data_IF_291624433377
#
_entry.id   IF_291624433377
#
_cell.length_a   1.000
_cell.length_b   1.000
_cell.length_c   1.000
_cell.angle_alpha   90.00
_cell.angle_beta   90.00
_cell.angle_gamma   90.00
#
_symmetry.space_group_name_H-M   'P 1'
#
loop_
_entity.id
_entity.type
_entity.pdbx_description
1 polymer ?
#
# COMPACT_ATOMS: atom_id res chain seq x y z
N UNK A 1 -4.94 7.15 10.70
CA UNK A 1 -4.57 6.34 10.18
C UNK A 1 -3.45 5.16 9.45
N UNK A 2 -2.99 4.31 10.31
CA UNK A 2 -1.55 4.28 9.35
C UNK A 2 -1.30 2.95 8.07
N UNK A 3 -1.77 3.63 6.71
CA UNK A 3 -1.73 2.81 5.79
C UNK A 3 -1.07 1.64 5.57
N UNK A 4 -0.29 1.10 6.98
CA UNK A 4 0.34 -0.15 6.24
C UNK A 4 -0.65 -1.85 6.02
N UNK A 5 -0.66 -1.82 5.04
CA UNK A 5 -0.56 -3.10 3.86
C UNK A 5 -0.16 -4.30 4.41
N UNK A 6 1.21 -4.41 4.54
CA UNK A 6 2.04 -5.75 5.00
C UNK A 6 3.54 -5.24 6.25
N UNK A 7 2.96 -6.64 6.95
CA UNK A 7 4.35 -6.20 8.07
C UNK A 7 4.92 -7.75 7.91
N UNK A 8 6.34 -7.95 7.95
CA UNK A 8 6.97 -9.43 8.38
C UNK A 8 7.75 -9.31 9.19
N UNK A 9 7.99 -10.23 9.76
CA UNK A 9 9.29 -10.25 11.19
C UNK A 9 10.03 -11.33 10.32
N UNK A 10 11.40 -10.76 10.09
CA UNK A 10 12.30 -11.55 9.47
C UNK A 10 13.74 -11.95 10.42
N UNK A 11 14.05 -13.31 10.17
CA UNK A 11 15.21 -13.56 10.95
C UNK A 11 16.39 -13.36 10.50
N UNK A 12 17.59 -12.43 10.44
CA UNK A 12 18.84 -12.11 9.67
C UNK A 12 19.81 -12.28 11.02
N UNK A 13 21.02 -12.26 10.26
CA UNK A 13 22.63 -12.91 11.10
C UNK A 13 22.42 -12.18 12.77
N UNK A 14 21.89 -10.79 12.50
CA UNK A 14 22.05 -9.24 13.71
C UNK A 14 20.94 -9.91 14.28
N UNK A 15 19.85 -10.99 14.24
CA UNK A 15 18.52 -10.66 14.64
C UNK A 15 17.32 -10.36 14.51
N UNK A 16 16.16 -10.74 14.62
CA UNK A 16 15.06 -10.35 14.17
C UNK A 16 14.57 -9.02 13.30
N UNK A 17 14.35 -8.48 12.32
CA UNK A 17 13.60 -7.36 12.03
C UNK A 17 12.53 -7.46 11.44
N UNK A 18 12.26 -6.36 11.30
CA UNK A 18 10.31 -5.92 11.56
C UNK A 18 10.43 -4.90 10.54
N UNK A 19 9.75 -5.48 8.94
CA UNK A 19 9.42 -4.52 7.84
C UNK A 19 8.08 -4.21 7.81
N UNK A 20 7.69 -2.89 7.52
CA UNK A 20 6.18 -2.55 7.75
C UNK A 20 6.45 -1.72 6.34
N UNK A 21 5.26 -1.94 5.80
CA UNK A 21 4.81 -1.37 4.06
C UNK A 21 3.63 -0.82 4.35
N UNK A 22 3.55 0.55 3.92
CA UNK A 22 2.56 1.17 3.66
C UNK A 22 2.21 1.11 2.35
N UNK A 23 1.41 1.58 1.87
CA UNK A 23 1.05 1.90 0.24
C UNK A 23 -0.67 2.29 -0.18
N UNK A 24 -0.53 3.61 -0.57
CA UNK A 24 -1.62 4.23 -0.71
C UNK A 24 -2.16 3.61 -2.16
N UNK A 25 -3.50 2.86 -2.46
CA UNK A 25 -4.21 2.55 -3.83
C UNK A 25 -4.41 3.58 -4.59
N UNK A 26 -4.76 4.83 -3.93
CA UNK A 26 -4.73 5.88 -4.45
C UNK A 26 -4.15 6.83 -4.87
N UNK A 27 -3.14 7.24 -4.27
CA UNK A 27 -1.95 8.40 -4.65
C UNK A 27 -0.42 7.57 -5.35
N UNK A 28 -0.81 5.97 -5.22
CA UNK A 28 0.54 5.45 -4.73
C UNK A 28 1.62 5.37 -4.17
N UNK A 29 1.35 5.89 -3.20
CA UNK A 29 2.05 6.09 -1.77
C UNK A 29 3.22 5.13 -1.25
N UNK A 30 4.34 5.12 -1.16
CA UNK A 30 5.14 3.91 -0.70
C UNK A 30 6.10 4.45 0.41
N UNK A 31 6.04 3.68 1.47
CA UNK A 31 6.49 3.87 3.13
C UNK A 31 6.84 2.25 3.16
N UNK A 32 8.84 2.41 3.52
CA UNK A 32 9.08 1.39 3.78
C UNK A 32 9.96 1.57 5.11
N UNK A 33 9.02 0.85 6.17
CA UNK A 33 10.19 1.01 7.63
C UNK A 33 10.72 -0.41 8.15
N UNK A 34 12.01 -0.16 8.71
CA UNK A 34 12.61 -1.31 9.03
C UNK A 34 13.08 -0.84 10.41
N UNK A 35 12.48 -1.88 11.10
CA UNK A 35 12.61 -1.56 12.62
C UNK A 35 11.86 -0.30 13.22
N UNK A 36 10.85 0.08 12.74
CA UNK A 36 10.51 1.21 12.93
C UNK A 36 11.25 2.74 12.63
N UNK A 37 12.29 2.62 11.77
CA UNK A 37 13.21 3.23 10.78
C UNK A 37 12.38 4.03 9.84
N UNK A 38 11.94 4.88 9.06
CA UNK A 38 11.50 5.38 7.70
C UNK A 38 13.35 4.37 6.66
N UNK A 39 13.15 3.62 5.77
CA UNK A 39 14.31 3.79 5.14
C UNK A 39 13.68 4.30 3.43
N UNK A 40 12.22 4.24 3.15
CA UNK A 40 12.09 4.92 1.81
C UNK A 40 10.75 5.57 2.22
N UNK A 41 10.55 6.69 1.53
CA UNK A 41 9.22 7.11 1.11
C UNK A 41 9.33 7.80 -0.05
N UNK A 42 8.11 7.54 -0.55
CA UNK A 42 7.48 8.07 -1.93
C UNK A 42 5.80 8.66 -1.44
N UNK A 43 5.76 9.76 -1.73
CA UNK A 43 4.25 10.10 -1.42
C UNK A 43 3.58 10.08 -2.46
N UNK A 44 4.30 9.95 -3.89
CA UNK A 44 3.56 9.60 -5.01
C UNK A 44 3.89 9.07 -6.13
N UNK A 45 2.62 8.12 -6.75
CA UNK A 45 3.59 7.33 -7.85
C UNK A 45 2.32 6.95 -9.13
N UNK A 46 2.90 7.14 -10.00
CA UNK A 46 2.03 7.05 -11.03
C UNK A 46 1.37 5.50 -10.73
N UNK A 47 2.32 4.66 -10.91
CA UNK A 47 2.19 3.28 -10.94
C UNK A 47 1.80 2.33 -9.33
N UNK A 48 0.94 1.74 -9.06
CA UNK A 48 0.01 1.09 -7.92
C UNK A 48 0.96 -0.05 -8.17
N UNK A 49 1.71 -0.71 -9.12
CA UNK A 49 2.47 -2.22 -8.72
C UNK A 49 4.03 -1.68 -8.96
N UNK A 50 5.11 -2.35 -8.84
CA UNK A 50 6.52 -2.38 -9.62
C UNK A 50 7.20 -2.88 -7.97
N UNK A 51 7.81 -2.82 -8.23
CA UNK A 51 9.07 -3.40 -7.13
C UNK A 51 9.93 -1.98 -6.42
N UNK A 52 10.20 -1.94 -5.16
CA UNK A 52 11.22 -1.03 -3.87
C UNK A 52 12.15 -2.09 -3.77
N UNK A 53 13.72 -1.32 -3.49
CA UNK A 53 14.84 -2.25 -2.97
C UNK A 53 15.81 -0.96 -1.72
N UNK A 54 15.59 -1.62 -1.03
CA UNK A 54 16.34 -1.38 0.40
C UNK A 54 17.64 -2.22 1.37
N UNK A 55 17.76 -1.78 1.86
CA UNK A 55 18.36 -2.82 2.98
C UNK A 55 17.91 -3.08 4.56
N UNK A 56 18.29 -3.99 5.04
CA UNK A 56 17.82 -4.25 6.20
C UNK A 56 19.44 -4.87 7.34
N UNK A 57 19.05 -4.20 8.39
CA UNK A 57 20.05 -4.65 9.58
C UNK A 57 21.62 -3.71 9.61
N UNK A 58 22.44 -3.96 10.40
CA UNK A 58 23.99 -3.96 10.50
C UNK A 58 24.59 -4.17 8.92
N UNK A 59 24.51 -5.31 8.83
CA UNK A 59 24.97 -6.11 7.62
C UNK A 59 24.53 -5.66 5.78
N UNK A 60 23.54 -4.48 6.05
CA UNK A 60 23.07 -4.06 4.71
C UNK A 60 22.30 -5.02 4.26
N UNK A 61 21.93 -5.94 4.70
CA UNK A 61 21.50 -7.50 3.40
C UNK A 61 20.44 -6.80 2.05
N UNK A 62 20.48 -7.47 1.29
CA UNK A 62 19.98 -6.62 0.19
C UNK A 62 17.84 -6.68 0.42
N UNK A 63 17.22 -6.57 0.05
CA UNK A 63 15.70 -6.96 0.18
C UNK A 63 15.27 -5.88 -1.02
N UNK A 64 13.87 -6.31 -1.37
CA UNK A 64 13.01 -5.35 -2.16
C UNK A 64 11.59 -6.19 -1.79
N UNK A 65 10.29 -5.15 -2.03
CA UNK A 65 9.17 -5.16 -1.99
C UNK A 65 9.02 -5.30 -3.26
N UNK A 66 8.04 -6.29 -3.41
CA UNK A 66 7.23 -6.42 -5.14
C UNK A 66 5.46 -6.16 -5.02
N UNK A 67 5.03 -5.28 -5.30
CA UNK A 67 3.77 -4.96 -5.79
C UNK A 67 3.43 -5.81 -6.42
N UNK A 68 2.27 -6.93 -6.78
CA UNK A 68 1.69 -7.33 -7.56
C UNK A 68 0.29 -7.62 -7.86
N UNK A 69 -0.29 -7.22 -9.17
CA UNK A 69 -2.15 -7.16 -9.29
C UNK A 69 -2.11 -8.58 -8.79
N UNK A 70 -3.59 -9.12 -8.44
CA UNK A 70 -3.84 -10.31 -7.85
C UNK A 70 -5.22 -10.33 -8.68
N UNK A 71 -5.93 -11.58 -8.21
CA UNK A 71 -7.61 -11.30 -8.86
C UNK A 71 -8.60 -10.35 -8.09
N UNK A 72 -9.49 -9.57 -9.17
CA UNK A 72 -9.50 -8.21 -8.61
C UNK A 72 -9.15 -7.46 -8.46
N UNK A 73 -9.41 -6.01 -7.40
CA UNK A 73 -8.52 -5.26 -7.30
C UNK A 73 -7.68 -5.19 -6.11
N UNK A 74 -7.36 -6.93 -5.47
CA UNK A 74 -6.20 -7.10 -4.36
C UNK A 74 -4.72 -6.95 -4.80
N UNK A 75 -3.79 -6.07 -4.22
CA UNK A 75 -2.75 -6.21 -4.34
C UNK A 75 -2.15 -7.00 -3.41
N UNK A 76 -1.14 -7.64 -4.16
CA UNK A 76 0.12 -8.88 -3.49
C UNK A 76 1.10 -8.05 -2.78
N UNK A 77 1.73 -8.52 -1.54
CA UNK A 77 2.98 -7.99 -1.60
C UNK A 77 4.00 -9.00 -1.01
N UNK A 78 5.12 -8.90 -1.71
CA UNK A 78 6.09 -10.33 -1.45
C UNK A 78 7.45 -9.21 -1.38
N UNK A 79 7.81 -9.72 -0.01
CA UNK A 79 9.39 -9.11 0.58
C UNK A 79 10.35 -10.42 0.42
N UNK A 80 11.40 -9.90 -0.80
CA UNK A 80 12.49 -10.76 -1.29
C UNK A 80 13.46 -10.65 -0.27
N UNK A 81 14.31 -11.66 0.08
CA UNK A 81 15.38 -10.92 1.15
C UNK A 81 16.67 -12.17 0.45
N UNK A 82 17.55 -11.66 -0.31
CA UNK A 82 18.43 -12.84 -1.08
C UNK A 82 18.10 -14.10 -1.85
N UNK A 83 17.09 -13.90 -2.59
CA UNK A 83 16.48 -14.61 -3.39
C UNK A 83 15.00 -15.81 -3.24
N UNK A 84 14.86 -15.21 -1.67
CA UNK A 84 13.78 -16.01 -0.87
C UNK A 84 12.77 -14.76 -1.00
N UNK A 85 11.29 -15.65 -1.06
CA UNK A 85 10.22 -14.63 -0.89
C UNK A 85 9.47 -14.86 0.40
N UNK A 86 8.85 -14.06 0.95
CA UNK A 86 8.17 -13.98 1.78
C UNK A 86 6.68 -13.41 1.68
N UNK A 87 5.72 -14.11 1.37
CA UNK A 87 4.53 -13.24 0.79
C UNK A 87 3.33 -13.26 1.62
N UNK A 88 2.89 -11.68 1.68
CA UNK A 88 1.62 -11.96 2.35
C UNK A 88 0.40 -11.34 1.17
N UNK A 89 -0.74 -11.65 1.89
CA UNK A 89 -1.70 -10.88 0.62
C UNK A 89 -2.29 -10.10 1.03
N UNK A 90 -2.65 -8.88 0.44
CA UNK A 90 -3.27 -8.16 0.90
C UNK A 90 -4.85 -8.51 1.14
N UNK A 91 -5.60 -8.30 2.08
CA UNK A 91 -6.72 -8.40 2.49
C UNK A 91 -7.61 -7.40 1.84
N UNK A 92 -8.22 -6.59 0.77
CA UNK A 92 -9.09 -5.55 0.83
C UNK A 92 -10.61 -5.99 1.34
N UNK A 93 -10.55 -5.71 2.87
CA UNK A 93 -11.49 -5.29 3.34
C UNK A 93 -12.66 -5.28 2.52
N UNK A 94 -14.30 -5.68 2.36
CA UNK A 94 -15.55 -5.15 1.50
C UNK A 94 -15.79 -4.06 1.54
N UNK A 95 -15.01 -3.00 2.27
CA UNK A 95 -15.35 -1.31 2.28
C UNK A 95 -14.84 -0.79 2.13
N UNK A 96 -13.93 -1.14 1.45
CA UNK A 96 -12.40 -0.04 1.02
C UNK A 96 -11.27 0.83 1.70
N UNK A 97 -10.97 1.51 1.17
CA UNK A 97 -10.15 2.65 1.84
C UNK A 97 -10.90 3.97 1.64
N UNK A 98 -10.36 4.67 2.39
CA UNK A 98 -10.59 6.17 2.26
C UNK A 98 -9.55 7.14 2.29
N UNK A 99 -9.58 8.12 1.37
CA UNK A 99 -8.61 9.08 1.90
C UNK A 99 -9.03 10.12 2.47
N UNK A 100 -9.00 10.81 2.65
CA UNK A 100 -9.44 12.06 3.66
C UNK A 100 -8.77 13.51 3.18
N UNK A 101 -9.67 14.61 2.95
CA UNK A 101 -8.70 15.70 2.69
C UNK A 101 -10.16 16.88 3.14
N UNK A 102 -9.40 18.36 2.88
CA UNK A 102 -10.59 19.38 3.25
C UNK A 102 -10.16 20.24 2.21
N UNK A 103 -11.41 20.52 1.55
CA UNK A 103 -11.45 22.23 0.40
C UNK A 103 -12.76 23.04 1.00
N UNK A 104 -11.57 23.82 1.12
CA UNK A 104 -12.17 25.05 2.07
C UNK A 104 -12.85 25.13 3.27
N UNK A 105 -14.05 25.06 4.02
CA UNK A 105 -14.64 24.46 5.16
C UNK A 105 -15.85 23.36 4.36
N UNK A 106 -15.27 22.53 3.49
CA UNK A 106 -15.70 21.07 3.00
C UNK A 106 -15.16 20.15 3.64
N UNK A 107 -15.31 19.17 4.27
CA UNK A 107 -14.58 17.19 4.61
C UNK A 107 -14.86 16.81 3.52
N UNK A 108 -13.69 16.47 3.05
CA UNK A 108 -13.61 15.61 1.75
C UNK A 108 -12.73 14.40 2.14
N UNK A 109 -13.44 13.18 1.01
CA UNK A 109 -12.84 12.15 1.13
C UNK A 109 -13.42 11.00 -0.37
N UNK A 110 -12.02 10.70 -0.72
CA UNK A 110 -12.10 9.52 -1.48
C UNK A 110 -12.52 8.24 -0.84
N UNK A 111 -13.42 7.65 -1.18
CA UNK A 111 -13.57 6.02 -0.95
C UNK A 111 -13.41 5.23 -2.10
N UNK A 112 -12.25 3.98 -2.27
CA UNK A 112 -11.61 3.26 -2.94
C UNK A 112 -12.44 2.75 -2.84
N UNK A 113 -13.12 1.49 -4.00
CA UNK A 113 -13.52 -0.08 -3.47
C UNK A 113 -13.69 -0.92 -4.80
N UNK A 114 -13.15 -2.35 -4.37
CA UNK A 114 -13.20 -2.88 -5.04
C UNK A 114 -14.67 -3.21 -6.01
N UNK A 115 -14.98 -2.90 -7.40
CA UNK A 115 -16.14 -3.26 -7.88
C UNK A 115 -16.57 -4.42 -8.21
N UNK A 116 -15.77 -5.67 -7.57
CA UNK A 116 -16.02 -7.13 -7.72
C UNK A 116 -16.45 -7.40 -9.24
N UNK A 117 -16.42 -6.74 -10.39
CA UNK A 117 -16.22 -7.18 -11.52
C UNK A 117 -14.76 -6.78 -12.22
N UNK A 118 -14.17 -8.29 -12.34
CA UNK A 118 -12.84 -8.43 -13.55
C UNK A 118 -12.27 -6.88 -14.43
N UNK A 119 -12.95 -6.20 -15.02
CA UNK A 119 -12.85 -4.80 -16.32
C UNK A 119 -13.38 -3.96 -15.68
N UNK A 120 -13.97 -3.26 -14.08
CA UNK A 120 -14.55 -2.13 -14.41
C UNK A 120 -13.35 -1.29 -13.34
N UNK A 121 -12.32 -1.88 -13.14
CA UNK A 121 -10.99 -1.28 -12.33
C UNK A 121 -11.69 -1.02 -10.32
N UNK A 122 -10.82 -0.23 -9.91
CA UNK A 122 -11.50 0.29 -8.33
C UNK A 122 -12.39 1.18 -8.85
N UNK A 123 -12.98 1.36 -8.20
CA UNK A 123 -14.38 2.13 -8.34
C UNK A 123 -14.15 3.48 -7.18
N UNK A 124 -13.26 4.79 -7.39
CA UNK A 124 -13.23 5.63 -7.00
C UNK A 124 -14.64 6.70 -6.42
N UNK A 125 -14.76 6.79 -5.68
CA UNK A 125 -16.49 7.76 -5.20
C UNK A 125 -15.69 9.10 -4.30
N UNK A 126 -15.98 10.19 -5.09
CA UNK A 126 -15.47 11.25 -4.08
C UNK A 126 -16.89 12.03 -3.31
N UNK A 127 -16.92 12.18 -1.96
CA UNK A 127 -17.41 12.34 -0.44
C UNK A 127 -17.48 13.58 -0.58
N UNK A 128 -18.21 14.56 -0.38
CA UNK A 128 -18.31 15.78 0.19
C UNK A 128 -19.22 16.21 1.00
N UNK A 129 -19.21 16.58 2.12
CA UNK A 129 -19.93 16.74 3.29
C UNK A 129 -21.10 15.71 3.86
N UNK A 130 -20.24 14.28 3.77
CA UNK A 130 -21.50 13.35 3.71
C UNK A 130 -22.15 12.88 2.24
N UNK A 131 -21.94 13.52 0.95
CA UNK A 131 -22.84 13.71 -0.09
C UNK A 131 -22.06 13.10 -1.34
N UNK A 132 -22.17 11.63 -1.90
CA UNK A 132 -21.51 11.17 -3.44
C UNK A 132 -21.28 12.46 -4.53
N UNK A 133 -20.32 12.67 -4.66
CA UNK A 133 -20.28 13.48 -5.95
C UNK A 133 -20.35 12.73 -7.08
N UNK A 134 -21.29 12.94 -8.11
CA UNK A 134 -21.38 11.60 -9.66
C UNK A 134 -19.94 12.12 -10.32
N UNK A 135 -19.49 11.16 -10.48
CA UNK A 135 -18.58 11.42 -12.05
C UNK A 135 -19.18 12.11 -12.99
N UNK A 136 -18.60 13.02 -13.89
CA UNK A 136 -18.84 13.41 -15.08
C UNK A 136 -18.93 12.88 -16.17
N UNK A 137 -18.92 12.68 -16.92
CA UNK A 137 -19.34 11.63 -18.62
C UNK A 137 -18.00 11.86 -18.95
#
# INVERSE_FOLDING_TARGET
MTDIVAVWDVTLSDGIHKIEFEHGSTSGKRVIYVDGKEEIRKEWMFSLVGKEHFYIGAAKTKASICILSGKGYVFKYILEIEGKNFRKYGEFVDDGTETHFSVGNHDCYIKAVSSGKRREGIIHTLIVDNREIPEIP
#
